data_IF_821952870486
#
_entry.id   IF_821952870486
#
_cell.length_a   1.000
_cell.length_b   1.000
_cell.length_c   1.000
_cell.angle_alpha   90.00
_cell.angle_beta   90.00
_cell.angle_gamma   90.00
#
_symmetry.space_group_name_H-M   'P 1'
#
loop_
_entity.id
_entity.type
_entity.pdbx_description
1 polymer ?
#
# COMPACT_ATOMS: atom_id res chain seq x y z
N UNK A 1 16.31 2.37 -11.72
CA UNK A 1 16.04 1.03 -10.88
C UNK A 1 17.17 0.38 -10.95
N UNK A 2 17.79 -0.64 -11.64
CA UNK A 2 19.15 -1.27 -11.22
C UNK A 2 20.16 0.03 -10.44
N UNK A 3 19.97 0.92 -10.80
CA UNK A 3 21.22 2.10 -9.93
C UNK A 3 20.87 1.85 -7.88
N UNK A 4 19.11 1.65 -7.77
CA UNK A 4 18.74 1.82 -6.32
C UNK A 4 18.82 0.02 -6.15
N UNK A 5 19.30 -0.89 -6.99
CA UNK A 5 18.96 -1.93 -6.11
C UNK A 5 17.59 -2.64 -6.74
N UNK A 6 16.46 -1.83 -7.58
CA UNK A 6 14.81 -2.46 -7.54
C UNK A 6 14.93 -3.01 -8.53
N UNK A 7 15.03 -4.33 -8.57
CA UNK A 7 14.71 -4.93 -9.84
C UNK A 7 13.00 -4.79 -9.94
N UNK A 8 12.99 -4.69 -11.19
CA UNK A 8 11.17 -4.24 -11.65
C UNK A 8 10.84 -5.70 -11.58
N UNK A 9 9.28 -6.12 -10.92
CA UNK A 9 8.45 -7.02 -11.19
C UNK A 9 7.74 -6.81 -12.37
N UNK A 10 8.04 -7.60 -13.50
CA UNK A 10 7.69 -8.11 -14.05
C UNK A 10 7.08 -9.17 -14.54
N UNK A 11 6.00 -10.04 -13.91
CA UNK A 11 5.66 -10.91 -14.03
C UNK A 11 5.80 -11.54 -15.31
N UNK A 12 5.56 -13.27 -15.51
CA UNK A 12 5.61 -14.15 -16.56
C UNK A 12 4.36 -13.75 -17.41
N UNK A 13 4.66 -13.02 -19.25
CA UNK A 13 3.01 -12.65 -19.48
C UNK A 13 2.33 -13.77 -19.49
N UNK A 14 1.39 -13.31 -18.47
CA UNK A 14 0.52 -13.70 -18.43
C UNK A 14 -0.37 -14.27 -16.92
N UNK A 15 0.93 -13.86 -16.38
CA UNK A 15 0.98 -14.05 -14.54
C UNK A 15 0.18 -12.11 -14.16
N UNK A 16 -0.17 -12.00 -13.13
CA UNK A 16 -0.39 -11.03 -12.93
C UNK A 16 -0.43 -10.87 -11.38
N UNK A 17 -0.05 -11.69 -10.47
CA UNK A 17 0.17 -11.56 -9.16
C UNK A 17 0.94 -10.67 -8.85
N UNK A 18 2.01 -10.05 -9.59
CA UNK A 18 2.68 -8.98 -8.92
C UNK A 18 1.42 -7.58 -8.96
N UNK A 19 0.73 -7.40 -9.85
CA UNK A 19 0.04 -6.23 -10.49
C UNK A 19 -1.37 -6.36 -10.01
N UNK A 20 -1.72 -7.48 -9.39
CA UNK A 20 -3.35 -7.25 -8.77
C UNK A 20 -3.57 -6.53 -7.57
N UNK A 21 -2.42 -6.75 -6.74
CA UNK A 21 -2.77 -5.74 -5.31
C UNK A 21 -2.46 -4.82 -5.96
N UNK A 22 -1.74 -3.80 -6.45
CA UNK A 22 -1.44 -2.41 -7.22
C UNK A 22 -2.69 -1.93 -7.80
N UNK A 23 -3.58 -3.11 -8.37
CA UNK A 23 -4.55 -2.53 -9.26
C UNK A 23 -5.70 -2.35 -8.37
N UNK A 24 -6.14 -3.49 -7.01
CA UNK A 24 -6.74 -3.20 -6.59
C UNK A 24 -6.45 -1.93 -5.86
N UNK A 25 -5.45 -1.49 -5.33
CA UNK A 25 -5.28 -0.14 -4.24
C UNK A 25 -5.66 1.09 -5.28
N UNK A 26 -5.48 0.79 -6.68
CA UNK A 26 -5.61 1.78 -7.73
C UNK A 26 -7.13 1.80 -8.04
N UNK A 27 -7.87 1.25 -8.24
CA UNK A 27 -9.26 1.11 -8.19
C UNK A 27 -10.21 1.69 -6.97
N UNK A 28 -9.53 1.04 -5.92
CA UNK A 28 -9.97 1.75 -4.61
C UNK A 28 -9.69 3.23 -4.73
N UNK A 29 -9.01 3.82 -4.54
CA UNK A 29 -8.12 5.02 -4.84
C UNK A 29 -9.04 5.81 -5.57
N UNK A 30 -9.81 5.76 -7.05
CA UNK A 30 -9.80 6.02 -7.93
C UNK A 30 -11.54 6.21 -7.71
N UNK A 31 -12.12 5.06 -7.09
CA UNK A 31 -13.39 5.05 -6.14
C UNK A 31 -13.87 5.96 -5.32
N UNK A 32 -12.94 5.87 -4.12
CA UNK A 32 -13.06 6.02 -2.59
C UNK A 32 -12.81 8.21 -2.72
N UNK A 33 -12.32 8.33 -3.97
CA UNK A 33 -11.48 9.88 -4.05
C UNK A 33 -11.88 10.09 -5.17
N UNK A 34 -11.24 9.84 -6.19
CA UNK A 34 -11.63 10.72 -7.65
C UNK A 34 -12.83 10.69 -8.22
N UNK A 35 -13.63 9.34 -8.24
CA UNK A 35 -15.17 9.73 -8.57
C UNK A 35 -16.00 10.34 -7.76
N UNK A 36 -15.98 9.94 -6.37
CA UNK A 36 -16.89 10.13 -5.31
C UNK A 36 -16.54 11.79 -4.67
N UNK A 37 -15.48 12.58 -5.16
CA UNK A 37 -15.44 13.96 -4.63
C UNK A 37 -15.79 14.70 -6.44
N UNK A 38 -16.11 14.03 -7.31
CA UNK A 38 -16.00 14.93 -9.12
C UNK A 38 -17.03 16.04 -8.59
N UNK A 39 -17.64 16.74 -9.55
CA UNK A 39 -16.01 17.22 -10.31
C UNK A 39 -15.44 18.18 -9.50
N UNK A 40 -14.15 17.86 -10.22
CA UNK A 40 -12.75 18.32 -9.65
C UNK A 40 -12.22 20.18 -10.33
N UNK A 41 -12.81 21.37 -9.75
CA UNK A 41 -12.25 22.51 -9.90
C UNK A 41 -11.06 22.36 -10.28
N UNK A 42 -10.09 22.39 -10.05
CA UNK A 42 -8.29 22.28 -10.52
C UNK A 42 -8.09 21.69 -10.20
N UNK A 43 -6.65 21.31 -11.02
CA UNK A 43 -5.63 20.36 -10.90
C UNK A 43 -4.66 20.44 -9.61
N UNK A 44 -4.64 21.15 -9.17
CA UNK A 44 -4.19 21.48 -7.67
C UNK A 44 -4.88 20.78 -6.67
N UNK A 45 -6.43 20.87 -6.86
CA UNK A 45 -7.12 20.22 -5.86
C UNK A 45 -6.99 18.76 -5.73
N UNK A 46 -6.97 18.01 -7.46
CA UNK A 46 -6.61 16.50 -7.53
C UNK A 46 -5.39 15.96 -7.02
N UNK A 47 -4.44 17.23 -6.74
CA UNK A 47 -2.97 16.75 -6.87
C UNK A 47 -2.80 16.68 -5.13
N UNK A 48 -3.46 18.12 -4.35
CA UNK A 48 -3.71 17.54 -2.89
C UNK A 48 -4.34 16.44 -1.89
N UNK A 49 -5.64 16.46 -2.86
CA UNK A 49 -6.65 15.60 -2.31
C UNK A 49 -5.90 13.69 -2.10
N UNK A 50 -5.08 13.61 -3.15
CA UNK A 50 -4.30 11.90 -2.44
C UNK A 50 -3.21 11.95 -1.07
N UNK A 51 -3.32 12.94 -0.74
CA UNK A 51 -2.41 13.82 0.28
C UNK A 51 -3.10 12.77 1.83
N UNK A 52 -4.15 13.43 1.45
CA UNK A 52 -5.41 12.86 2.90
C UNK A 52 -5.88 11.52 2.65
N UNK A 53 -6.29 10.92 1.05
CA UNK A 53 -6.61 9.71 0.74
C UNK A 53 -5.82 8.60 1.86
N UNK A 54 -4.35 8.95 1.23
CA UNK A 54 -3.04 7.94 1.56
C UNK A 54 -3.56 8.11 3.55
N UNK A 55 -3.00 9.30 4.05
CA UNK A 55 -2.95 9.13 5.34
C UNK A 55 -3.87 8.41 5.64
N UNK A 56 -5.01 8.66 5.03
CA UNK A 56 -6.63 8.09 5.74
C UNK A 56 -6.58 6.53 5.51
N UNK A 57 -6.07 6.09 4.45
CA UNK A 57 -5.72 4.67 4.03
C UNK A 57 -5.12 4.44 4.99
N UNK A 58 -3.85 4.25 5.45
CA UNK A 58 -2.74 4.06 6.11
C UNK A 58 -2.53 3.94 7.11
N UNK A 59 -3.26 4.51 7.74
CA UNK A 59 -3.28 5.19 9.58
C UNK A 59 -4.90 5.36 10.03
N UNK A 60 -5.89 5.24 9.27
CA UNK A 60 -7.38 4.91 9.58
C UNK A 60 -8.11 3.62 8.75
N UNK A 61 -7.79 3.11 8.14
CA UNK A 61 -8.38 2.02 7.38
C UNK A 61 -8.37 0.98 7.80
N UNK A 62 -9.17 0.31 8.99
CA UNK A 62 -9.33 -0.65 9.10
C UNK A 62 -9.57 -1.80 8.27
N UNK A 63 -8.99 -3.21 7.63
CA UNK A 63 -8.99 -4.57 7.19
C UNK A 63 -9.06 -5.31 7.91
N UNK A 64 -9.93 -5.86 7.61
CA UNK A 64 -10.22 -7.57 7.97
C UNK A 64 -9.18 -8.24 7.66
N UNK A 65 -8.93 -8.06 6.40
CA UNK A 65 -7.62 -9.13 6.45
C UNK A 65 -6.40 -9.21 6.86
N UNK A 66 -6.23 -7.98 7.80
CA UNK A 66 -4.98 -7.49 8.47
C UNK A 66 -5.43 -7.86 9.87
N UNK A 67 -7.05 -8.21 10.03
CA UNK A 67 -7.20 -8.53 11.63
C UNK A 67 -7.79 -7.54 12.36
N UNK A 68 -8.22 -6.10 11.31
CA UNK A 68 -9.16 -5.24 11.72
C UNK A 68 -7.96 -3.90 12.31
N UNK A 69 -7.31 -3.96 11.59
CA UNK A 69 -5.91 -2.70 12.10
C UNK A 69 -5.63 -2.17 10.92
N UNK A 70 -5.13 -0.63 10.73
CA UNK A 70 -4.59 0.18 10.06
C UNK A 70 -3.30 -0.32 9.22
N UNK A 71 -3.38 -0.46 7.91
CA UNK A 71 -2.08 -1.03 7.06
C UNK A 71 -0.83 -0.99 7.57
N UNK A 72 -0.48 0.45 8.32
CA UNK A 72 0.87 1.23 9.02
C UNK A 72 0.91 0.42 9.82
N UNK A 73 -0.11 -0.01 11.00
CA UNK A 73 0.06 -0.67 11.98
C UNK A 73 0.65 -2.60 11.34
N UNK A 74 -0.10 -2.67 10.66
CA UNK A 74 0.25 -4.20 10.14
C UNK A 74 1.80 -4.31 9.73
N UNK A 75 2.47 -3.17 8.91
CA UNK A 75 3.94 -2.94 8.58
C UNK A 75 4.31 -2.99 9.64
N UNK A 76 4.29 -2.31 10.45
CA UNK A 76 4.95 -1.82 11.98
C UNK A 76 5.14 -3.41 12.45
N UNK A 77 4.06 -3.73 12.75
CA UNK A 77 3.52 -5.67 13.33
C UNK A 77 4.86 -6.67 12.52
N UNK A 78 4.74 -6.19 11.01
CA UNK A 78 5.75 -7.19 10.04
C UNK A 78 6.78 -7.11 10.11
N UNK A 79 7.40 -5.39 10.45
CA UNK A 79 8.59 -5.37 10.79
C UNK A 79 9.32 -5.82 12.08
N UNK A 80 8.46 -5.70 13.41
CA UNK A 80 8.86 -6.10 14.53
C UNK A 80 9.01 -7.26 14.40
N UNK A 81 7.97 -8.29 14.15
CA UNK A 81 8.45 -9.88 14.17
C UNK A 81 9.42 -10.36 13.31
N UNK A 82 9.56 -10.00 11.98
CA UNK A 82 10.96 -9.63 10.98
C UNK A 82 12.10 -9.50 12.02
N UNK A 83 12.26 -8.38 12.41
CA UNK A 83 13.72 -8.06 13.56
C UNK A 83 13.88 -9.15 14.55
N UNK A 84 12.81 -9.80 15.43
CA UNK A 84 12.85 -10.57 16.38
C UNK A 84 12.75 -12.04 15.71
N UNK A 85 12.67 -12.18 14.35
CA UNK A 85 12.98 -13.48 14.02
C UNK A 85 14.42 -13.83 13.72
N UNK A 86 14.72 -12.36 13.16
CA UNK A 86 16.24 -12.57 13.08
C UNK A 86 17.20 -12.65 14.24
N UNK A 87 17.03 -12.19 15.08
CA UNK A 87 17.53 -12.16 16.50
C UNK A 87 17.45 -13.58 17.05
N UNK A 88 16.33 -14.53 16.61
CA UNK A 88 16.57 -15.91 17.54
C UNK A 88 16.86 -17.05 17.44
N UNK A 89 18.36 -16.95 15.70
CA UNK A 89 19.16 -18.38 15.07
C UNK A 89 20.21 -17.68 15.67
N UNK A 90 20.50 -17.36 16.78
CA UNK A 90 21.94 -17.18 17.39
C UNK A 90 21.80 -18.43 18.85
N UNK A 91 20.38 -18.94 19.63
CA UNK A 91 20.93 -19.55 20.75
C UNK A 91 20.61 -21.00 20.60
N UNK A 92 20.88 -21.26 19.47
CA UNK A 92 20.69 -23.54 19.17
C UNK A 92 22.00 -23.51 18.69
#
# INVERSE_FOLDING_TARGET
MAEAGIEPSVGRRGDSYDNAPAETINGLYKTDLIHRRAPWKTRQSVELAPLEWVARYNHHRLMEPLGHIPPADAEANYYRQLGNAAEVPALT
#
